data_IF_780534654136
#
_entry.id   IF_780534654136
#
_cell.length_a   1.000
_cell.length_b   1.000
_cell.length_c   1.000
_cell.angle_alpha   90.00
_cell.angle_beta   90.00
_cell.angle_gamma   90.00
#
_symmetry.space_group_name_H-M   'P 1'
#
loop_
_entity.id
_entity.type
_entity.pdbx_description
1 polymer ?
#
# COMPACT_ATOMS: atom_id res chain seq x y z
N UNK A 1 -3.31 -23.70 5.94
CA UNK A 1 -1.76 -23.36 6.22
C UNK A 1 -2.59 -22.95 8.22
N UNK A 2 -1.80 -23.19 9.09
CA UNK A 2 -2.12 -23.17 10.40
C UNK A 2 -1.27 -22.04 11.18
N UNK A 3 -1.89 -21.62 12.26
CA UNK A 3 -2.09 -19.99 12.35
C UNK A 3 -1.05 -19.71 13.11
N UNK A 4 -0.52 -18.70 13.00
CA UNK A 4 1.28 -18.18 13.06
C UNK A 4 1.19 -17.23 14.79
N UNK A 5 2.06 -17.64 15.34
CA UNK A 5 1.81 -17.33 16.94
C UNK A 5 2.95 -15.82 16.33
N UNK A 6 3.29 -14.93 17.61
CA UNK A 6 3.69 -13.54 17.50
C UNK A 6 5.20 -13.59 16.99
N UNK A 7 5.78 -14.97 17.87
CA UNK A 7 7.47 -15.08 17.41
C UNK A 7 7.54 -15.24 15.87
N UNK A 8 6.57 -16.13 14.90
CA UNK A 8 6.72 -16.07 13.87
C UNK A 8 6.48 -14.90 12.72
N UNK A 9 5.76 -14.09 13.03
CA UNK A 9 5.14 -12.76 12.51
C UNK A 9 6.30 -11.75 13.09
N UNK A 10 7.38 -11.79 14.15
CA UNK A 10 8.36 -11.13 13.87
C UNK A 10 9.42 -11.78 12.65
N UNK A 11 9.42 -13.08 12.71
CA UNK A 11 10.57 -14.07 12.43
C UNK A 11 9.94 -13.39 10.86
N UNK A 12 8.99 -13.53 10.21
CA UNK A 12 8.76 -13.28 8.94
C UNK A 12 9.11 -11.38 8.98
N UNK A 13 8.71 -10.91 9.30
CA UNK A 13 8.93 -9.63 9.50
C UNK A 13 10.64 -8.93 9.55
N UNK A 14 11.45 -9.95 10.30
CA UNK A 14 12.37 -9.75 10.07
C UNK A 14 13.35 -9.85 8.70
N UNK A 15 12.81 -11.22 7.75
CA UNK A 15 13.59 -11.62 7.10
C UNK A 15 12.85 -10.45 6.03
N UNK A 16 12.38 -9.85 6.00
CA UNK A 16 11.54 -8.59 5.04
C UNK A 16 12.46 -7.23 5.06
N UNK A 17 13.16 -7.45 6.47
CA UNK A 17 13.55 -5.64 6.51
C UNK A 17 14.26 -5.70 5.61
N UNK A 18 15.22 -6.36 5.01
CA UNK A 18 16.59 -5.90 4.34
C UNK A 18 15.40 -5.48 2.98
N UNK A 19 14.63 -6.34 2.75
CA UNK A 19 13.83 -6.01 1.48
C UNK A 19 13.06 -4.37 1.52
N UNK A 20 12.71 -4.27 2.64
CA UNK A 20 11.73 -2.89 2.86
C UNK A 20 13.09 -1.68 2.64
N UNK A 21 14.22 -2.05 3.55
CA UNK A 21 15.36 -1.18 3.57
C UNK A 21 15.89 -0.70 2.33
N UNK A 22 16.00 -0.94 1.29
CA UNK A 22 16.17 -1.23 -0.30
C UNK A 22 14.96 0.28 -0.29
N UNK A 23 13.88 -0.07 -0.31
CA UNK A 23 12.78 0.90 -0.65
C UNK A 23 12.72 1.80 0.61
N UNK A 24 12.96 1.97 1.14
CA UNK A 24 13.00 3.14 2.01
C UNK A 24 14.23 4.24 2.11
N UNK A 25 15.53 3.77 0.83
CA UNK A 25 16.18 4.29 0.84
C UNK A 25 17.66 4.09 1.75
N UNK A 26 17.08 3.55 2.68
CA UNK A 26 18.48 3.37 4.13
C UNK A 26 19.24 2.11 4.00
N UNK A 27 19.08 1.14 2.93
CA UNK A 27 20.19 0.31 1.87
C UNK A 27 20.73 0.24 0.78
N UNK A 28 21.76 0.14 0.76
CA UNK A 28 22.46 -0.18 -0.90
C UNK A 28 22.52 -1.54 -0.77
N UNK A 29 21.97 -2.72 -1.18
CA UNK A 29 22.31 -4.17 -1.25
C UNK A 29 22.78 -4.38 -2.59
N UNK A 30 24.14 -4.42 -2.38
CA UNK A 30 24.85 -5.25 -3.91
C UNK A 30 24.07 -4.69 -5.13
N UNK A 31 23.51 -3.22 -5.65
CA UNK A 31 23.23 -3.07 -7.10
C UNK A 31 21.43 -3.40 -6.96
N UNK A 32 21.19 -4.22 -6.19
CA UNK A 32 19.67 -4.25 -6.38
C UNK A 32 18.99 -3.28 -6.42
N UNK A 33 18.03 -2.96 -7.31
CA UNK A 33 16.48 -2.23 -7.72
C UNK A 33 15.46 -2.87 -7.73
N UNK A 34 14.47 -1.94 -7.25
CA UNK A 34 13.26 -2.88 -6.71
C UNK A 34 12.58 -1.22 -7.89
N UNK A 35 11.75 -1.78 -9.05
CA UNK A 35 11.24 -1.63 -10.25
C UNK A 35 9.90 -1.02 -9.60
N UNK A 36 9.17 -0.26 -9.01
CA UNK A 36 7.63 -0.31 -8.21
C UNK A 36 6.67 0.44 -9.09
N UNK A 37 6.08 -0.26 -9.91
CA UNK A 37 5.14 0.19 -11.12
C UNK A 37 3.61 0.30 -10.47
N UNK A 38 3.06 1.43 -10.64
CA UNK A 38 1.97 1.50 -10.14
C UNK A 38 0.83 0.90 -11.22
N UNK A 39 -0.10 -0.15 -10.54
CA UNK A 39 -0.88 -1.08 -10.61
C UNK A 39 -2.30 -1.13 -9.83
N UNK A 40 -2.54 0.45 -9.26
CA UNK A 40 -4.08 0.53 -8.85
C UNK A 40 -5.00 0.79 -10.32
N UNK A 41 -6.21 0.76 -9.90
CA UNK A 41 -7.55 0.52 -11.20
C UNK A 41 -6.85 1.99 -12.46
N UNK A 42 -6.99 2.65 -11.70
CA UNK A 42 -6.20 4.09 -12.26
C UNK A 42 -5.31 4.29 -13.41
N UNK A 43 -4.09 3.16 -12.46
CA UNK A 43 -2.97 3.30 -13.42
C UNK A 43 -3.36 2.05 -14.85
N UNK A 44 -3.79 1.41 -14.32
CA UNK A 44 -4.23 0.33 -15.24
C UNK A 44 -5.13 0.76 -16.72
N UNK A 45 -5.92 1.90 -16.18
CA UNK A 45 -7.11 2.44 -17.22
C UNK A 45 -5.76 3.59 -17.92
N UNK A 46 -4.73 3.52 -17.46
CA UNK A 46 -3.84 4.49 -18.18
C UNK A 46 -2.71 4.05 -18.51
N UNK A 47 -3.02 2.38 -19.09
CA UNK A 47 -2.06 1.06 -19.66
C UNK A 47 -0.64 1.06 -19.18
N UNK A 48 -1.01 1.20 -17.77
CA UNK A 48 0.51 0.82 -16.91
C UNK A 48 1.18 -0.65 -16.72
N UNK A 49 0.18 -1.61 -17.32
CA UNK A 49 -0.08 -3.58 -17.67
C UNK A 49 1.58 -3.32 -18.72
N UNK A 50 0.77 -3.22 -19.88
CA UNK A 50 1.97 -2.99 -21.02
C UNK A 50 3.30 -2.11 -21.18
N UNK A 51 3.35 -1.56 -19.81
CA UNK A 51 5.14 -0.90 -19.76
C UNK A 51 5.69 -2.18 -18.85
N UNK A 52 5.01 -2.57 -17.40
CA UNK A 52 5.41 -2.93 -16.55
C UNK A 52 5.93 -4.21 -17.56
N UNK A 53 5.24 -5.13 -18.47
CA UNK A 53 5.35 -6.06 -19.06
C UNK A 53 6.48 -5.64 -20.14
N UNK A 54 6.40 -4.58 -20.81
CA UNK A 54 8.04 -4.48 -21.53
C UNK A 54 9.06 -4.19 -20.29
N UNK A 55 9.00 -3.40 -19.17
CA UNK A 55 9.79 -3.60 -18.36
C UNK A 55 10.37 -5.02 -17.96
N UNK A 56 9.69 -5.80 -17.30
CA UNK A 56 10.04 -7.37 -17.45
C UNK A 56 10.91 -8.05 -18.27
N UNK A 57 10.54 -8.04 -19.77
CA UNK A 57 11.26 -8.42 -20.91
C UNK A 57 12.49 -7.67 -21.27
N UNK A 58 12.94 -6.25 -21.10
CA UNK A 58 13.74 -6.11 -21.08
C UNK A 58 14.42 -6.31 -19.90
N UNK A 59 14.29 -6.12 -18.88
CA UNK A 59 14.93 -6.87 -17.41
C UNK A 59 15.60 -7.83 -17.60
N UNK A 60 14.86 -9.20 -18.04
CA UNK A 60 15.10 -10.63 -18.84
C UNK A 60 16.21 -10.64 -19.91
N UNK A 61 16.10 -9.94 -21.28
CA UNK A 61 16.91 -9.84 -22.08
C UNK A 61 17.94 -9.10 -21.97
N UNK A 62 18.17 -8.31 -20.98
CA UNK A 62 19.57 -7.61 -20.58
C UNK A 62 20.36 -8.77 -19.35
N UNK A 63 19.80 -9.36 -19.09
CA UNK A 63 20.15 -10.58 -18.09
C UNK A 63 20.18 -9.89 -16.40
N UNK A 64 19.44 -8.90 -16.19
CA UNK A 64 19.18 -7.81 -14.70
C UNK A 64 18.35 -8.84 -13.90
N UNK A 65 17.68 -10.20 -14.36
CA UNK A 65 16.97 -9.80 -13.63
C UNK A 65 17.28 -10.87 -11.92
N UNK A 66 18.06 -11.20 -11.58
CA UNK A 66 19.17 -11.21 -10.40
C UNK A 66 18.96 -10.27 -9.24
N UNK A 67 19.57 -8.75 -10.02
CA UNK A 67 19.59 -7.62 -9.08
C UNK A 67 18.35 -6.84 -9.37
N UNK A 68 17.27 -6.49 -10.40
CA UNK A 68 16.16 -6.18 -11.04
C UNK A 68 15.03 -6.55 -10.04
N UNK A 69 14.01 -6.30 -9.46
CA UNK A 69 13.13 -6.76 -9.33
C UNK A 69 11.53 -5.93 -9.70
N UNK A 70 10.48 -6.34 -10.41
CA UNK A 70 9.48 -5.63 -11.32
C UNK A 70 8.41 -5.52 -10.13
N UNK A 71 7.93 -5.08 -9.30
CA UNK A 71 7.17 -4.74 -8.74
C UNK A 71 5.57 -3.98 -8.67
N UNK A 72 4.24 -4.57 -8.65
CA UNK A 72 3.28 -3.83 -9.03
C UNK A 72 2.61 -3.67 -7.55
N UNK A 73 2.29 -2.49 -7.95
CA UNK A 73 1.87 -1.55 -6.89
C UNK A 73 0.57 -1.16 -6.64
N UNK A 74 -0.07 -0.25 -5.76
CA UNK A 74 -1.35 0.09 -5.36
C UNK A 74 -1.35 1.34 -6.41
N UNK A 75 -2.14 2.43 -6.57
CA UNK A 75 -2.75 3.63 -7.11
C UNK A 75 -1.02 4.27 -6.29
N UNK A 76 -0.17 5.20 -7.16
CA UNK A 76 0.76 6.15 -6.64
C UNK A 76 0.02 7.64 -6.20
N UNK A 77 -1.43 7.30 -5.81
CA UNK A 77 -2.51 9.07 -5.35
C UNK A 77 -2.10 10.12 -6.55
N UNK A 78 -0.82 9.95 -7.54
CA UNK A 78 -0.74 11.41 -8.75
C UNK A 78 -1.33 10.83 -9.88
N UNK A 79 -2.48 9.98 -10.08
CA UNK A 79 -2.92 9.23 -11.25
C UNK A 79 -2.49 10.25 -12.56
N UNK A 80 -3.25 11.28 -12.29
CA UNK A 80 -2.75 12.33 -13.77
C UNK A 80 -1.40 12.21 -14.45
N UNK A 81 -0.23 11.52 -14.02
CA UNK A 81 0.79 11.57 -14.07
C UNK A 81 1.11 9.53 -14.77
N UNK A 82 0.15 8.97 -14.91
CA UNK A 82 0.31 7.33 -14.69
C UNK A 82 0.23 7.44 -16.43
N UNK A 83 0.80 6.16 -17.10
CA UNK A 83 1.45 5.13 -16.30
C UNK A 83 2.81 5.49 -15.13
N UNK A 84 3.16 5.41 -14.26
CA UNK A 84 4.44 6.06 -13.35
C UNK A 84 4.79 4.54 -12.60
N UNK A 85 6.32 4.95 -12.68
CA UNK A 85 7.04 3.62 -11.53
C UNK A 85 8.00 4.84 -10.64
N UNK A 86 8.52 4.09 -9.56
CA UNK A 86 9.39 4.64 -8.66
C UNK A 86 10.56 3.12 -8.56
N UNK A 87 11.96 3.93 -9.13
CA UNK A 87 12.54 3.11 -9.08
C UNK A 87 13.44 3.30 -7.73
N UNK A 88 13.58 1.98 -6.26
CA UNK A 88 14.32 2.26 -5.32
C UNK A 88 16.03 2.03 -5.24
N UNK A 89 16.93 1.86 -4.87
CA UNK A 89 16.99 2.44 -3.94
C UNK A 89 16.92 4.54 -3.71
N UNK A 90 17.25 4.60 -4.58
CA UNK A 90 17.72 6.05 -5.44
C UNK A 90 15.96 6.93 -5.20
N UNK A 91 14.60 6.51 -4.91
CA UNK A 91 13.44 6.96 -4.99
C UNK A 91 13.08 7.62 -6.76
N UNK A 92 13.71 7.39 -7.64
CA UNK A 92 13.69 8.36 -8.82
C UNK A 92 12.01 7.53 -9.21
N UNK A 93 11.62 8.79 -9.43
CA UNK A 93 10.14 8.92 -9.89
C UNK A 93 9.94 9.31 -11.76
N UNK A 94 9.52 8.19 -12.44
CA UNK A 94 8.90 8.24 -13.52
C UNK A 94 7.58 8.37 -14.13
N UNK A 95 6.94 9.41 -14.39
CA UNK A 95 5.77 9.53 -15.12
C UNK A 95 5.84 9.37 -16.52
N UNK A 96 4.19 9.61 -17.16
CA UNK A 96 3.84 9.46 -18.23
C UNK A 96 4.23 8.03 -19.39
N UNK A 97 5.05 7.11 -18.65
CA UNK A 97 5.73 6.04 -19.13
C UNK A 97 4.54 4.95 -20.56
N UNK A 98 5.54 5.10 -21.19
CA UNK A 98 5.18 4.02 -22.63
C UNK A 98 5.85 2.73 -22.53
N UNK A 99 5.44 1.86 -23.61
CA UNK A 99 6.73 0.84 -23.38
C UNK A 99 8.23 1.06 -24.11
N UNK A 100 8.02 2.27 -24.74
CA UNK A 100 8.89 2.80 -25.76
C UNK A 100 9.66 3.15 -24.97
N UNK A 101 9.56 3.94 -23.72
CA UNK A 101 10.64 4.25 -22.73
C UNK A 101 11.54 3.32 -22.04
N UNK A 102 11.18 1.88 -21.99
CA UNK A 102 11.62 0.79 -21.30
C UNK A 102 13.10 0.80 -21.72
N UNK A 103 13.54 0.88 -23.07
CA UNK A 103 15.50 0.28 -23.37
C UNK A 103 15.92 1.58 -22.87
N UNK A 104 15.16 2.44 -22.99
CA UNK A 104 16.17 3.87 -22.61
C UNK A 104 16.17 3.69 -20.98
N UNK A 105 15.31 3.44 -19.98
CA UNK A 105 15.44 3.63 -18.39
C UNK A 105 16.26 2.12 -17.62
N UNK A 106 16.28 1.53 -18.97
CA UNK A 106 17.15 -0.39 -18.32
C UNK A 106 18.56 0.35 -19.20
N UNK A 107 18.51 0.57 -20.23
CA UNK A 107 20.00 1.44 -20.44
C UNK A 107 20.78 1.92 -20.14
N UNK A 108 19.91 3.52 -19.68
CA UNK A 108 20.26 4.83 -19.08
C UNK A 108 20.81 4.18 -17.47
N UNK A 109 19.74 3.95 -17.88
CA UNK A 109 19.60 4.37 -15.37
C UNK A 109 20.02 2.97 -14.84
N UNK A 110 19.16 1.87 -15.31
CA UNK A 110 19.83 0.56 -14.29
C UNK A 110 21.50 0.09 -14.82
N UNK A 111 21.39 0.40 -16.19
CA UNK A 111 22.78 -0.24 -16.74
C UNK A 111 23.91 0.76 -16.23
N UNK A 112 24.23 2.33 -16.86
CA UNK A 112 24.76 3.14 -16.98
C UNK A 112 24.89 4.18 -15.98
N UNK A 113 23.66 4.30 -14.87
CA UNK A 113 23.78 5.02 -13.83
C UNK A 113 22.80 6.78 -14.20
N UNK A 114 22.70 6.58 -15.18
CA UNK A 114 22.22 7.91 -15.78
C UNK A 114 20.54 7.83 -16.08
N UNK A 115 20.07 9.40 -15.29
CA UNK A 115 18.74 9.28 -15.17
C UNK A 115 18.05 9.88 -16.45
N UNK A 116 17.04 8.85 -17.22
CA UNK A 116 16.20 9.49 -18.43
C UNK A 116 15.61 10.59 -18.33
N UNK A 117 16.26 12.20 -18.02
CA UNK A 117 15.91 13.26 -17.61
C UNK A 117 14.10 13.96 -18.53
N UNK A 118 13.85 13.22 -19.30
CA UNK A 118 12.81 13.93 -20.10
C UNK A 118 11.40 12.49 -19.49
N UNK A 119 11.87 11.73 -18.67
CA UNK A 119 10.77 11.37 -17.76
C UNK A 119 10.32 11.34 -16.51
N UNK A 120 11.09 12.47 -15.91
CA UNK A 120 11.32 13.26 -14.77
C UNK A 120 10.03 13.47 -14.59
N UNK A 121 9.33 13.83 -12.90
CA UNK A 121 9.01 15.03 -13.27
C UNK A 121 9.38 16.26 -13.11
N UNK A 122 8.52 17.39 -13.87
CA UNK A 122 9.14 18.71 -14.11
C UNK A 122 8.34 19.46 -12.87
N UNK A 123 8.85 20.30 -12.32
CA UNK A 123 8.41 21.61 -11.05
C UNK A 123 7.10 22.36 -12.75
N UNK A 124 6.39 22.51 -12.71
CA UNK A 124 5.45 23.37 -13.31
C UNK A 124 6.08 24.66 -13.43
N UNK A 125 6.35 25.65 -12.07
CA UNK A 125 6.79 26.78 -12.00
C UNK A 125 8.16 27.14 -12.76
N UNK A 126 9.20 26.31 -12.75
CA UNK A 126 10.69 26.45 -13.39
C UNK A 126 11.16 25.48 -14.40
N UNK A 127 10.33 24.93 -14.50
CA UNK A 127 10.53 23.53 -15.28
C UNK A 127 11.69 22.71 -15.47
N UNK A 128 12.17 22.47 -14.21
CA UNK A 128 13.18 22.04 -13.81
C UNK A 128 13.00 20.30 -13.82
N UNK A 129 13.93 19.24 -13.71
CA UNK A 129 13.15 18.19 -13.49
C UNK A 129 13.24 17.72 -11.47
N UNK A 130 12.76 16.98 -10.98
CA UNK A 130 12.39 16.98 -9.66
C UNK A 130 12.68 14.78 -10.25
N UNK A 131 13.87 14.58 -9.48
CA UNK A 131 14.10 13.26 -9.75
C UNK A 131 13.36 11.93 -9.04
N UNK A 132 13.52 12.73 -7.37
CA UNK A 132 12.88 11.85 -6.18
C UNK A 132 11.44 12.19 -6.46
N UNK A 133 10.32 10.92 -5.82
CA UNK A 133 9.17 10.68 -5.78
C UNK A 133 8.94 11.67 -4.89
N UNK A 134 9.62 11.78 -3.15
CA UNK A 134 9.48 12.62 -2.12
C UNK A 134 9.62 14.01 -2.13
N UNK A 135 10.65 14.42 -3.30
CA UNK A 135 11.03 15.85 -3.28
C UNK A 135 9.77 16.73 -4.15
N UNK A 136 9.04 15.74 -4.25
CA UNK A 136 7.67 16.64 -5.47
C UNK A 136 6.86 17.57 -4.49
N UNK A 137 6.72 18.41 -4.88
CA UNK A 137 6.34 19.39 -3.76
C UNK A 137 4.59 18.28 -3.47
N UNK A 138 3.78 17.90 -4.36
CA UNK A 138 2.57 17.43 -4.01
C UNK A 138 2.44 16.20 -3.17
N UNK A 139 3.80 15.41 -2.85
CA UNK A 139 4.37 14.39 -2.40
C UNK A 139 4.47 14.63 -0.81
N UNK A 140 5.90 15.70 -1.09
CA UNK A 140 6.37 16.45 0.44
C UNK A 140 5.77 17.13 1.38
N UNK A 141 3.91 17.49 0.73
CA UNK A 141 3.26 17.93 1.71
C UNK A 141 2.13 17.99 2.20
N UNK A 142 2.30 16.17 2.08
CA UNK A 142 1.54 15.47 2.88
C UNK A 142 2.15 14.15 3.73
N UNK A 143 1.62 14.21 4.63
CA UNK A 143 1.42 13.44 5.65
C UNK A 143 0.83 11.90 5.76
N UNK A 144 1.44 10.82 5.17
CA UNK A 144 0.89 9.70 4.86
C UNK A 144 0.59 8.61 6.02
N UNK A 145 -0.61 9.04 6.57
CA UNK A 145 -0.80 7.70 7.54
C UNK A 145 -1.70 6.19 7.26
N UNK A 146 -2.26 6.42 6.82
CA UNK A 146 -3.27 5.54 5.91
C UNK A 146 -2.92 4.70 4.43
N UNK A 147 -2.41 5.65 3.99
CA UNK A 147 -1.47 5.65 2.84
C UNK A 147 0.05 5.46 3.03
N UNK A 148 0.96 4.59 4.28
CA UNK A 148 1.94 5.10 4.56
C UNK A 148 2.62 4.15 3.22
N UNK A 149 2.09 3.14 3.43
CA UNK A 149 2.62 2.05 2.57
C UNK A 149 2.57 2.47 0.59
N UNK A 150 2.29 3.55 0.60
CA UNK A 150 2.22 3.78 -0.80
C UNK A 150 3.43 3.27 -1.77
N UNK A 151 3.55 3.14 -2.81
CA UNK A 151 4.69 2.48 -3.76
C UNK A 151 5.59 1.78 -3.01
N UNK A 152 5.58 1.54 -1.68
CA UNK A 152 6.62 0.65 -1.36
C UNK A 152 6.37 -0.95 -1.05
N UNK A 153 4.94 -1.49 -0.55
CA UNK A 153 4.42 -2.99 -1.04
C UNK A 153 4.01 -3.04 -2.69
N UNK A 154 4.27 -4.80 -2.63
CA UNK A 154 3.40 -5.49 -3.27
C UNK A 154 1.94 -5.60 -2.19
N UNK A 155 0.82 -5.37 -3.11
CA UNK A 155 -0.35 -5.58 -2.39
C UNK A 155 -0.51 -6.73 -2.69
N UNK A 156 -0.28 -7.92 -3.06
CA UNK A 156 -0.41 -8.99 -3.08
C UNK A 156 0.19 -10.48 -2.35
N UNK A 157 1.42 -9.24 -1.65
CA UNK A 157 2.55 -10.62 -1.12
C UNK A 157 2.27 -9.96 0.43
N UNK A 158 1.66 -10.65 1.64
CA UNK A 158 1.72 -10.61 2.61
C UNK A 158 3.16 -10.70 3.43
N UNK A 159 4.15 -10.63 3.23
CA UNK A 159 5.57 -11.09 3.69
C UNK A 159 5.81 -9.23 3.45
N UNK A 160 5.65 -8.66 2.43
CA UNK A 160 5.49 -7.23 2.09
C UNK A 160 5.30 -6.37 2.91
N UNK A 161 4.06 -6.62 3.27
CA UNK A 161 2.68 -5.64 3.98
C UNK A 161 3.42 -6.47 5.75
N UNK A 162 3.60 -7.32 6.28
CA UNK A 162 4.15 -7.85 7.56
C UNK A 162 5.65 -7.17 7.67
N UNK A 163 6.50 -7.30 6.83
CA UNK A 163 7.59 -6.25 7.02
C UNK A 163 7.49 -4.39 7.27
N UNK A 164 6.48 -4.19 6.77
CA UNK A 164 6.00 -2.94 7.01
C UNK A 164 4.75 -2.72 8.07
N UNK A 165 4.90 -3.68 9.09
CA UNK A 165 4.41 -3.27 10.86
C UNK A 165 3.16 -4.11 10.56
N UNK A 166 2.58 -4.74 9.65
CA UNK A 166 1.49 -5.45 9.11
C UNK A 166 0.69 -6.40 10.20
N UNK A 167 -0.07 -6.34 11.27
CA UNK A 167 -0.88 -7.53 11.51
C UNK A 167 -0.12 -7.00 13.12
N UNK A 168 0.90 -6.30 13.79
CA UNK A 168 1.61 -6.12 14.45
C UNK A 168 0.84 -5.56 15.79
N UNK A 169 -0.59 -4.24 15.31
CA UNK A 169 -1.67 -4.05 16.34
C UNK A 169 -2.40 -4.72 16.32
N UNK A 170 -2.47 -6.09 15.46
CA UNK A 170 -3.32 -7.35 15.87
C UNK A 170 -2.92 -7.99 16.78
N UNK A 171 -1.68 -7.99 16.66
CA UNK A 171 -1.22 -8.90 17.92
C UNK A 171 -1.31 -8.60 18.94
N UNK A 172 -0.82 -7.14 19.36
CA UNK A 172 -0.86 -6.52 20.63
C UNK A 172 -2.58 -6.59 20.90
N UNK A 173 -3.26 -6.28 20.19
CA UNK A 173 -4.81 -6.43 20.58
C UNK A 173 -5.35 -7.92 21.15
N UNK A 174 -4.68 -8.88 20.45
CA UNK A 174 -5.24 -9.72 20.75
C UNK A 174 -4.60 -10.63 21.91
N UNK A 175 -3.57 -10.18 21.85
CA UNK A 175 -2.45 -10.81 22.89
C UNK A 175 -2.06 -10.28 24.31
N UNK A 176 -2.28 -8.59 24.30
CA UNK A 176 -1.41 -7.85 25.32
C UNK A 176 -2.64 -7.12 26.11
N UNK A 177 -3.65 -6.56 25.70
CA UNK A 177 -4.77 -6.09 25.65
C UNK A 177 -5.78 -6.56 26.06
N UNK A 178 -6.50 -5.58 26.83
CA UNK A 178 -7.96 -6.11 26.71
C UNK A 178 -8.89 -5.20 25.79
N UNK A 179 -10.43 -5.40 25.67
CA UNK A 179 -11.58 -4.65 24.64
C UNK A 179 -11.45 -3.54 25.59
N UNK A 180 -11.87 -3.24 26.48
CA UNK A 180 -11.70 -2.31 27.28
C UNK A 180 -10.30 -0.93 27.02
N UNK A 181 -9.35 -1.75 27.03
CA UNK A 181 -8.18 -0.63 27.03
C UNK A 181 -7.91 -0.45 25.40
N UNK A 182 -8.31 -1.00 24.72
CA UNK A 182 -8.56 -1.22 22.54
C UNK A 182 -9.64 -0.02 22.99
N UNK A 183 -10.74 0.08 23.52
CA UNK A 183 -11.38 1.10 23.27
C UNK A 183 -11.45 2.42 23.73
N UNK A 184 -10.52 2.18 24.46
CA UNK A 184 -9.96 3.51 25.51
C UNK A 184 -8.72 4.58 24.56
N UNK A 185 -8.20 3.36 23.81
CA UNK A 185 -7.09 4.09 23.17
C UNK A 185 -7.66 4.30 21.84
N UNK A 186 -9.02 4.07 20.99
CA UNK A 186 -9.14 4.63 20.37
C UNK A 186 -10.17 5.72 20.72
N UNK A 187 -10.67 6.13 21.90
CA UNK A 187 -11.26 7.29 22.21
C UNK A 187 -10.86 8.08 22.38
N UNK A 188 -8.98 7.63 22.44
CA UNK A 188 -8.05 9.16 23.24
C UNK A 188 -7.36 9.10 21.81
N UNK A 189 -7.49 8.41 20.80
CA UNK A 189 -6.90 9.16 19.54
C UNK A 189 -7.82 9.75 18.97
N UNK A 190 -9.03 10.09 19.29
CA UNK A 190 -9.82 11.29 18.57
C UNK A 190 -10.80 10.51 17.46
N UNK A 191 -9.88 9.40 16.76
CA UNK A 191 -10.55 8.72 15.12
C UNK A 191 -12.15 9.22 14.87
N UNK A 192 -12.42 9.89 14.03
CA UNK A 192 -14.00 10.00 13.98
C UNK A 192 -14.23 8.69 12.25
N UNK A 193 -15.49 8.43 11.98
CA UNK A 193 -15.95 7.94 11.14
C UNK A 193 -15.88 8.65 10.21
N UNK A 194 -15.01 7.92 8.86
CA UNK A 194 -14.44 8.94 7.93
C UNK A 194 -15.30 8.79 6.21
N UNK A 195 -16.55 7.88 6.44
CA UNK A 195 -17.51 7.82 5.46
C UNK A 195 -18.86 8.87 5.95
N UNK A 196 -18.04 9.88 6.13
CA UNK A 196 -18.93 11.40 6.35
C UNK A 196 -19.94 11.63 7.61
N UNK A 197 -20.24 11.02 8.18
CA UNK A 197 -20.69 11.42 9.27
C UNK A 197 -19.77 11.76 10.51
N UNK A 198 -19.08 11.26 10.60
CA UNK A 198 -18.14 11.81 11.39
C UNK A 198 -18.55 11.51 13.51
N UNK A 199 -18.87 10.34 13.18
CA UNK A 199 -19.26 9.91 14.74
C UNK A 199 -18.06 9.55 15.43
N UNK A 200 -17.61 9.82 16.75
CA UNK A 200 -16.70 9.03 17.39
C UNK A 200 -16.05 7.51 17.34
N UNK A 201 -15.59 6.91 17.11
CA UNK A 201 -15.11 5.30 16.47
C UNK A 201 -15.05 4.69 17.68
N UNK A 202 -14.21 5.09 18.62
CA UNK A 202 -14.32 4.82 20.31
C UNK A 202 -15.52 4.85 20.93
N UNK A 203 -16.38 6.09 20.43
CA UNK A 203 -18.22 5.74 21.14
C UNK A 203 -18.66 4.82 20.99
N UNK A 204 -18.55 4.61 19.59
CA UNK A 204 -19.34 3.57 18.25
C UNK A 204 -18.70 2.17 19.15
N UNK A 205 -18.01 2.34 19.30
CA UNK A 205 -17.00 0.75 19.27
C UNK A 205 -17.22 0.59 21.46
N UNK A 206 -17.31 1.12 21.86
CA UNK A 206 -18.14 1.25 23.27
C UNK A 206 -19.61 0.84 23.21
N UNK A 207 -20.27 1.38 22.40
CA UNK A 207 -21.92 1.04 22.57
C UNK A 207 -21.81 -0.75 22.06
N UNK A 208 -21.34 -0.70 20.95
CA UNK A 208 -21.50 -2.31 20.23
C UNK A 208 -20.92 -2.84 21.64
N UNK A 209 -19.92 -2.79 22.29
CA UNK A 209 -18.92 -3.67 23.17
C UNK A 209 -19.89 -3.88 24.52
N UNK A 210 -21.00 -3.03 24.95
CA UNK A 210 -21.92 -3.04 26.13
C UNK A 210 -23.53 -3.51 25.53
N UNK A 211 -23.46 -3.67 24.21
CA UNK A 211 -24.74 -3.80 23.66
C UNK A 211 -24.74 -5.90 24.33
N UNK A 212 -26.33 -5.92 24.68
CA UNK A 212 -26.55 -7.48 24.84
C UNK A 212 -26.17 -8.54 23.70
N UNK A 213 -26.51 -9.59 23.76
CA UNK A 213 -26.36 -10.43 22.75
C UNK A 213 -25.14 -11.57 22.22
N UNK A 214 -24.95 -12.95 22.63
CA UNK A 214 -23.79 -13.68 21.88
C UNK A 214 -23.36 -13.34 20.78
N UNK A 215 -23.81 -12.58 20.08
CA UNK A 215 -23.32 -12.79 18.65
C UNK A 215 -23.05 -11.37 18.22
N UNK A 216 -21.88 -10.64 17.50
CA UNK A 216 -21.58 -9.85 17.15
C UNK A 216 -20.64 -10.02 15.74
N UNK A 217 -20.56 -8.59 15.12
CA UNK A 217 -20.14 -8.35 13.76
C UNK A 217 -19.55 -7.25 13.45
N UNK A 218 -18.71 -7.47 12.95
CA UNK A 218 -17.72 -6.07 12.02
C UNK A 218 -18.20 -5.80 10.85
N UNK A 219 -18.78 -4.75 10.24
CA UNK A 219 -19.00 -4.51 8.80
C UNK A 219 -18.21 -3.75 8.34
N UNK A 220 -16.99 -3.78 7.51
CA UNK A 220 -16.06 -2.81 6.76
C UNK A 220 -17.32 -2.23 5.39
N UNK A 221 -18.15 -1.40 5.60
CA UNK A 221 -18.78 -0.29 4.19
C UNK A 221 -17.68 -0.31 3.37
N UNK A 222 -17.17 -0.59 2.23
CA UNK A 222 -16.67 -0.78 1.04
C UNK A 222 -17.16 -0.22 -0.53
N UNK A 223 -18.73 0.35 0.13
CA UNK A 223 -19.41 0.19 -1.59
C UNK A 223 -19.01 1.85 -2.31
N UNK A 224 -18.46 2.52 -1.54
CA UNK A 224 -17.73 3.94 -1.83
C UNK A 224 -18.74 4.86 -3.34
N UNK A 225 -20.00 4.97 -3.07
CA UNK A 225 -20.82 5.06 -4.44
C UNK A 225 -20.90 6.54 -4.59
N UNK A 226 -20.12 7.39 -3.78
CA UNK A 226 -20.00 8.74 -3.91
C UNK A 226 -19.51 9.58 -4.87
N UNK A 227 -19.60 10.12 -6.29
CA UNK A 227 -18.78 10.91 -7.35
C UNK A 227 -18.00 11.44 -6.58
N UNK A 228 -16.55 10.76 -7.60
CA UNK A 228 -15.61 11.70 -6.94
C UNK A 228 -14.80 11.01 -6.02
N UNK A 229 -15.48 10.37 -4.88
CA UNK A 229 -14.04 9.31 -4.08
C UNK A 229 -13.92 8.23 -4.68
N UNK A 230 -12.55 7.64 -3.92
CA UNK A 230 -11.65 6.60 -4.44
C UNK A 230 -10.90 6.20 -3.17
N UNK A 231 -11.20 6.96 -2.31
CA UNK A 231 -9.94 7.10 -1.38
C UNK A 231 -10.65 5.21 -0.71
N UNK A 232 -11.26 4.51 -0.21
CA UNK A 232 -11.33 3.65 0.25
C UNK A 232 -10.80 2.65 -0.99
N UNK A 233 -11.15 2.54 -2.39
CA UNK A 233 -10.63 1.51 -3.42
C UNK A 233 -9.38 1.97 -3.43
N UNK A 234 -8.70 3.00 -3.14
CA UNK A 234 -6.99 3.20 -3.20
C UNK A 234 -5.94 2.40 -1.96
N UNK A 235 -7.14 2.31 -0.67
CA UNK A 235 -6.88 1.19 0.34
C UNK A 235 -6.86 -0.02 0.20
N UNK A 236 -7.78 -0.47 -0.59
CA UNK A 236 -8.45 -1.73 -0.52
C UNK A 236 -6.81 -2.64 -1.83
N UNK A 237 -7.27 -1.59 -2.62
CA UNK A 237 -6.32 -2.01 -4.15
C UNK A 237 -4.83 -1.79 -3.41
N UNK A 238 -4.44 -1.33 -2.37
CA UNK A 238 -2.59 -0.62 -2.33
C UNK A 238 -1.97 -1.15 -1.10
N UNK A 239 -3.18 -1.75 0.21
CA UNK A 239 -2.59 -2.29 1.21
C UNK A 239 -3.89 -3.21 1.49
N UNK A 240 -4.25 -4.26 1.05
CA UNK A 240 -5.73 -4.43 1.78
C UNK A 240 -5.60 -5.33 3.33
N UNK A 241 -4.37 -5.95 3.85
CA UNK A 241 -3.97 -5.75 5.06
C UNK A 241 -4.47 -4.96 6.01
N UNK A 242 -3.67 -4.02 5.94
CA UNK A 242 -3.96 -2.75 6.59
C UNK A 242 -5.90 -2.47 7.24
N UNK A 243 -6.93 -3.00 6.24
CA UNK A 243 -8.34 -3.19 6.41
C UNK A 243 -8.18 -4.45 7.20
N UNK A 244 -7.93 -5.23 6.69
CA UNK A 244 -7.81 -6.58 7.73
C UNK A 244 -7.15 -6.39 9.13
N UNK A 245 -6.33 -5.72 9.38
CA UNK A 245 -5.50 -5.59 10.79
C UNK A 245 -6.68 -4.79 11.30
N UNK A 246 -6.97 -3.21 10.63
CA UNK A 246 -8.34 -2.92 11.84
C UNK A 246 -9.29 -3.32 11.99
N UNK A 247 -10.07 -4.60 10.90
CA UNK A 247 -11.27 -5.24 11.24
C UNK A 247 -11.07 -6.61 12.13
N UNK A 248 -9.79 -6.82 12.44
CA UNK A 248 -9.70 -7.62 13.58
C UNK A 248 -9.64 -7.12 14.90
N UNK A 249 -8.74 -5.63 14.81
CA UNK A 249 -8.80 -4.96 16.40
C UNK A 249 -10.04 -4.60 16.36
N UNK A 250 -10.51 -4.31 15.92
CA UNK A 250 -12.17 -4.04 16.10
C UNK A 250 -13.11 -5.13 16.64
N UNK A 251 -12.92 -6.02 15.94
CA UNK A 251 -13.56 -7.63 16.39
C UNK A 251 -13.00 -7.71 17.80
N UNK A 252 -12.00 -8.01 17.94
CA UNK A 252 -11.19 -7.83 19.63
C UNK A 252 -12.03 -7.08 20.39
N UNK A 253 -12.07 -5.74 20.07
CA UNK A 253 -12.92 -4.60 20.91
C UNK A 253 -14.00 -4.72 20.70
N UNK A 254 -15.10 -5.02 20.15
CA UNK A 254 -16.65 -5.67 20.49
C UNK A 254 -16.67 -6.94 20.94
N UNK A 255 -16.11 -7.91 20.65
CA UNK A 255 -16.01 -9.34 20.93
C UNK A 255 -16.97 -10.04 20.17
N UNK A 256 -16.48 -9.69 18.76
CA UNK A 256 -17.02 -10.39 17.41
C UNK A 256 -16.41 -11.69 16.76
N UNK A 257 -17.05 -12.82 16.27
CA UNK A 257 -16.10 -13.71 16.05
C UNK A 257 -16.40 -13.62 14.51
N UNK A 258 -17.18 -12.71 14.07
CA UNK A 258 -17.49 -12.59 12.21
C UNK A 258 -16.92 -11.30 11.91
N UNK A 259 -16.83 -11.10 10.76
CA UNK A 259 -16.88 -9.61 10.18
C UNK A 259 -17.28 -10.08 8.47
N UNK A 260 -17.66 -8.81 8.09
CA UNK A 260 -18.09 -8.58 6.93
C UNK A 260 -17.83 -7.54 5.86
N UNK A 261 -16.89 -7.75 4.80
CA UNK A 261 -16.11 -6.34 3.94
C UNK A 261 -17.42 -6.22 2.44
N UNK A 262 -18.31 -5.48 3.12
CA UNK A 262 -19.10 -5.12 1.73
C UNK A 262 -18.35 -4.12 0.86
N UNK A 263 -17.92 -4.79 -0.07
CA UNK A 263 -17.35 -4.12 -1.40
C UNK A 263 -18.55 -3.66 -2.99
N UNK A 264 -18.37 -2.85 -3.21
CA UNK A 264 -19.04 -2.48 -4.54
C UNK A 264 -18.09 -3.69 -5.75
N UNK A 265 -19.30 -3.82 -6.82
CA UNK A 265 -19.14 -4.77 -7.76
C UNK A 265 -18.10 -4.25 -8.50
N UNK A 266 -18.36 -2.84 -8.92
CA UNK A 266 -17.67 -1.90 -9.84
C UNK A 266 -16.14 -1.75 -9.22
N UNK A 267 -15.86 -2.41 -8.05
CA UNK A 267 -14.35 -2.46 -7.43
C UNK A 267 -13.47 -3.76 -8.02
N UNK A 268 -13.11 -4.45 -9.56
CA UNK A 268 -13.25 -5.74 -9.06
C UNK A 268 -11.85 -6.01 -8.74
N UNK A 269 -10.65 -5.70 -9.19
CA UNK A 269 -9.42 -5.50 -8.45
C UNK A 269 -9.56 -5.41 -7.20
N UNK A 270 -10.00 -4.50 -6.40
CA UNK A 270 -10.01 -4.36 -4.98
C UNK A 270 -10.65 -5.90 -4.25
N UNK A 271 -11.91 -5.97 -4.93
CA UNK A 271 -12.51 -7.95 -4.59
C UNK A 271 -11.44 -8.86 -5.01
N UNK A 272 -10.45 -8.99 -5.70
CA UNK A 272 -9.63 -10.26 -5.93
C UNK A 272 -8.44 -9.89 -5.03
N UNK A 273 -8.16 -8.58 -4.86
CA UNK A 273 -6.79 -8.51 -3.83
C UNK A 273 -7.21 -8.50 -2.27
N UNK A 274 -9.06 -8.62 -1.84
CA UNK A 274 -9.21 -8.90 -0.59
C UNK A 274 -9.08 -10.42 -0.17
N UNK A 275 -9.70 -10.58 -1.55
CA UNK A 275 -9.70 -12.35 -1.83
C UNK A 275 -8.33 -12.90 -1.40
N UNK A 276 -6.66 -12.28 -1.92
CA UNK A 276 -5.69 -13.14 -1.85
C UNK A 276 -5.70 -13.11 -0.91
N UNK A 277 -5.78 -11.63 -0.06
CA UNK A 277 -5.48 -11.56 1.46
C UNK A 277 -5.91 -12.22 3.02
N UNK A 278 -7.53 -12.68 2.12
CA UNK A 278 -8.25 -13.62 3.28
C UNK A 278 -7.83 -14.84 3.28
#
# INVERSE_FOLDING_TARGET
MGRINRDQLNEIKSRGENIIDIRLGKALVDGEKHLMVGGGTACHASRSEPVRDAIRGEIEKKGLSKICKVIETGNDAFSTLAPVMVVYPEGVYYVHLTPDDVDDIVSQHLIDGKLVERLLYKDPVNNKPIPRMMDIPYFSNQTLITLRNLTLIDPENIDDAIARDAYQGAAKALMDITAEEIINQVKVSGIRGRGGAGFPTGMKWGFAARAEGDIKYVLCNADEGDPGAFMDRSVLEADPHAVLEGMIIAAKAINAHQGYIYCRAEYPLAIKRLKIAI
#
